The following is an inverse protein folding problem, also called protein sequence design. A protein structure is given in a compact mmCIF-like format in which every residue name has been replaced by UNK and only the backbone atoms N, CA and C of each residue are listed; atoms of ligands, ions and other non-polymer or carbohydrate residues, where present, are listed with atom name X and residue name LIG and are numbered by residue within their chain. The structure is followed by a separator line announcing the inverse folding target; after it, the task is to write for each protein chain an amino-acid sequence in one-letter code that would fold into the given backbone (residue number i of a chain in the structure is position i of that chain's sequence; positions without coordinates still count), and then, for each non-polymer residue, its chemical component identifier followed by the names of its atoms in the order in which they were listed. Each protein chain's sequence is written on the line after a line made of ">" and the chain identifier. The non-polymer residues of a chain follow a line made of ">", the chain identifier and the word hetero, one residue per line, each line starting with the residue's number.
data_IF_460946673646
#
_entry.id   IF_460946673646
#
_cell.length_a   1.000
_cell.length_b   1.000
_cell.length_c   1.000
_cell.angle_alpha   90.00
_cell.angle_beta   90.00
_cell.angle_gamma   90.00
#
_symmetry.space_group_name_H-M   'P 1'
#
loop_
_entity.id
_entity.type
_entity.pdbx_description
1 polymer ?
#
# COMPACT_ATOMS: atom_id res chain seq x y z
N UNK A 1 65.13 -23.67 13.72
CA UNK A 1 64.08 -23.36 12.11
C UNK A 1 62.43 -22.73 13.04
N UNK A 2 62.57 -21.59 13.11
CA UNK A 2 61.57 -20.54 13.56
C UNK A 2 60.37 -20.37 12.46
N UNK A 3 59.25 -20.61 12.50
CA UNK A 3 58.22 -20.45 11.78
C UNK A 3 57.63 -18.80 12.37
N UNK A 4 57.52 -18.45 11.78
CA UNK A 4 57.26 -16.75 12.04
C UNK A 4 55.57 -17.10 11.53
N UNK A 5 54.40 -16.67 12.42
CA UNK A 5 53.09 -17.05 11.97
C UNK A 5 52.56 -15.09 11.81
N UNK A 6 52.58 -15.10 10.46
CA UNK A 6 52.03 -13.33 9.95
C UNK A 6 50.41 -13.64 10.61
N UNK A 7 50.21 -12.95 11.64
CA UNK A 7 48.44 -12.28 12.04
C UNK A 7 47.96 -11.12 10.90
N UNK A 8 47.42 -11.80 9.91
CA UNK A 8 46.72 -10.80 9.41
C UNK A 8 45.32 -10.42 10.20
N UNK A 9 45.43 -9.33 11.21
CA UNK A 9 44.29 -8.57 11.83
C UNK A 9 43.34 -8.28 10.52
N UNK A 10 42.56 -8.81 10.11
CA UNK A 10 40.73 -8.24 9.64
C UNK A 10 40.14 -8.44 10.23
N UNK A 11 39.73 -7.20 11.20
CA UNK A 11 38.77 -7.00 11.58
C UNK A 11 37.94 -6.34 10.21
N UNK A 12 36.37 -7.32 10.45
CA UNK A 12 35.42 -6.96 10.03
C UNK A 12 34.91 -5.67 10.01
N UNK A 13 34.79 -4.53 9.39
CA UNK A 13 34.12 -3.59 9.79
C UNK A 13 32.44 -3.53 9.76
N UNK A 14 32.26 -3.69 11.09
CA UNK A 14 30.86 -4.26 11.60
C UNK A 14 30.73 -2.68 12.63
N UNK A 15 31.48 -1.45 12.62
CA UNK A 15 31.25 -0.34 12.84
C UNK A 15 30.72 0.59 12.06
N UNK A 16 30.03 0.76 10.86
CA UNK A 16 29.14 2.10 10.19
C UNK A 16 27.87 1.59 10.46
N UNK A 17 27.28 1.14 11.44
CA UNK A 17 25.93 1.64 11.98
C UNK A 17 26.24 2.81 12.74
N UNK A 18 25.96 4.00 11.75
CA UNK A 18 25.50 5.39 12.46
C UNK A 18 24.62 5.62 12.98
N UNK A 19 24.59 5.18 14.05
CA UNK A 19 23.14 5.30 14.68
C UNK A 19 22.36 6.84 14.65
N UNK A 20 21.54 7.06 13.25
CA UNK A 20 21.06 8.18 13.16
C UNK A 20 20.42 8.50 14.19
N UNK A 21 20.07 9.68 14.45
CA UNK A 21 19.34 10.51 15.78
C UNK A 21 17.86 10.25 15.21
N UNK A 22 17.26 9.78 16.23
CA UNK A 22 15.41 9.67 15.77
C UNK A 22 15.24 10.93 16.04
N UNK A 23 14.45 11.72 15.54
CA UNK A 23 13.86 13.39 15.71
C UNK A 23 12.44 13.26 15.73
N UNK A 24 11.65 14.62 16.04
CA UNK A 24 10.37 14.47 16.41
C UNK A 24 9.84 15.09 14.68
N UNK A 25 9.20 14.50 13.62
CA UNK A 25 8.86 14.82 12.43
C UNK A 25 7.92 15.86 11.75
N UNK A 26 6.91 15.17 12.26
CA UNK A 26 5.27 16.01 12.59
C UNK A 26 4.62 16.14 13.61
N UNK A 27 3.89 16.92 14.40
CA UNK A 27 2.76 16.68 15.29
C UNK A 27 1.23 16.63 14.21
N UNK A 28 0.52 15.82 15.00
CA UNK A 28 -0.84 15.79 14.12
C UNK A 28 -1.97 16.74 14.65
N UNK A 29 -2.07 17.44 13.94
CA UNK A 29 -3.49 18.60 14.16
C UNK A 29 -4.44 17.84 14.27
N UNK A 30 -4.70 16.87 12.63
CA UNK A 30 -5.87 16.33 12.67
C UNK A 30 -4.75 14.86 12.16
N UNK A 31 -5.94 13.19 13.20
CA UNK A 31 -5.60 12.12 12.34
C UNK A 31 -5.70 12.15 10.62
N UNK A 32 -7.24 12.42 10.00
CA UNK A 32 -7.92 11.88 9.01
C UNK A 32 -8.93 10.86 9.44
N UNK A 33 -9.24 10.16 8.37
CA UNK A 33 -10.28 8.75 8.89
C UNK A 33 -9.77 7.49 9.38
N UNK A 34 -8.47 6.83 8.87
CA UNK A 34 -7.80 6.09 9.40
C UNK A 34 -5.78 6.59 8.66
N UNK A 35 -5.19 6.72 9.43
CA UNK A 35 -3.96 7.06 9.29
C UNK A 35 -3.10 5.86 10.25
N UNK A 36 -2.33 5.13 9.53
CA UNK A 36 -1.05 4.05 9.83
C UNK A 36 -0.29 4.02 9.39
N UNK A 37 0.95 3.59 10.16
CA UNK A 37 2.32 3.30 9.97
C UNK A 37 2.52 1.99 9.14
N UNK A 38 2.83 1.83 7.66
CA UNK A 38 2.87 0.54 7.10
C UNK A 38 4.30 0.45 6.87
N UNK A 39 4.61 -0.95 6.72
CA UNK A 39 5.67 -1.00 5.63
C UNK A 39 5.47 -2.20 4.46
N UNK A 40 6.49 -3.10 4.42
CA UNK A 40 5.99 -4.16 2.73
C UNK A 40 5.39 -5.25 3.67
N UNK A 41 5.36 -5.52 5.19
CA UNK A 41 4.48 -5.97 6.01
C UNK A 41 5.35 -7.29 6.24
N UNK A 42 5.03 -8.13 7.86
CA UNK A 42 6.01 -9.23 8.25
C UNK A 42 5.37 -10.79 7.95
N UNK A 43 6.74 -11.10 7.24
CA UNK A 43 6.83 -12.18 6.43
C UNK A 43 7.32 -13.37 7.24
N UNK A 44 6.69 -14.66 7.14
CA UNK A 44 6.85 -16.02 7.75
C UNK A 44 6.06 -16.33 9.49
N UNK A 45 5.03 -15.45 9.41
CA UNK A 45 4.57 -15.40 10.54
C UNK A 45 2.71 -15.92 10.56
N UNK A 46 2.99 -16.47 9.59
CA UNK A 46 1.45 -17.08 8.77
C UNK A 46 1.31 -18.26 9.86
N UNK A 47 1.68 -19.30 9.86
CA UNK A 47 1.55 -20.34 10.59
C UNK A 47 1.16 -20.25 11.82
N UNK A 48 1.94 -19.07 12.79
CA UNK A 48 1.74 -18.82 13.98
C UNK A 48 0.20 -17.87 14.21
N UNK A 49 -0.65 -17.71 13.06
CA UNK A 49 -1.60 -16.57 12.94
C UNK A 49 -1.69 -15.39 12.99
N UNK A 50 -0.35 -14.83 12.41
CA UNK A 50 -0.03 -13.52 12.12
C UNK A 50 -0.12 -13.10 10.87
N UNK A 51 -1.04 -11.83 10.95
CA UNK A 51 -0.78 -11.81 9.45
C UNK A 51 0.08 -11.25 9.09
N UNK A 52 -0.27 -10.77 7.75
CA UNK A 52 1.36 -10.42 6.70
C UNK A 52 1.35 -8.44 7.22
N UNK A 53 -0.24 -8.28 7.64
CA UNK A 53 -0.31 -6.75 7.11
C UNK A 53 0.44 -5.90 6.40
N UNK A 54 0.82 -4.84 6.36
CA UNK A 54 1.76 -4.03 5.77
C UNK A 54 0.59 -3.06 4.68
N UNK A 55 1.32 -2.30 3.56
CA UNK A 55 0.66 -1.33 2.66
C UNK A 55 0.05 -2.16 2.01
N UNK A 56 -1.58 -1.78 1.66
CA UNK A 56 -2.44 -2.08 1.13
C UNK A 56 -2.40 -2.53 -0.29
N UNK A 57 -1.88 -0.88 -1.17
CA UNK A 57 -1.44 -1.08 -2.16
C UNK A 57 0.33 -0.79 -2.13
N UNK A 58 0.92 -1.73 -2.70
CA UNK A 58 2.21 -1.78 -2.73
C UNK A 58 3.02 -0.74 -3.84
N UNK A 59 2.64 -0.88 -5.13
CA UNK A 59 3.06 0.07 -5.95
C UNK A 59 3.00 1.34 -5.48
N UNK A 60 1.65 1.95 -4.88
CA UNK A 60 2.33 3.64 -4.08
C UNK A 60 3.07 3.93 -3.58
N UNK A 61 2.78 2.58 -2.22
CA UNK A 61 3.71 2.55 -1.17
C UNK A 61 5.51 2.74 -1.91
N UNK A 62 5.78 1.31 -2.98
CA UNK A 62 7.13 1.41 -3.32
C UNK A 62 7.51 2.65 -4.02
N UNK A 63 6.75 2.79 -4.22
CA UNK A 63 7.32 4.82 -5.64
C UNK A 63 7.66 5.36 -4.40
N UNK A 64 6.09 5.75 -3.32
CA UNK A 64 6.61 6.81 -2.24
C UNK A 64 7.83 7.16 -2.04
N UNK A 65 8.14 5.47 -1.02
CA UNK A 65 9.45 5.53 -0.49
C UNK A 65 11.17 5.61 -1.58
N UNK A 66 10.32 5.61 -3.10
CA UNK A 66 11.48 5.37 -4.33
C UNK A 66 11.42 6.93 -4.31
N UNK A 67 10.71 8.02 -4.92
CA UNK A 67 10.88 9.68 -4.97
C UNK A 67 11.10 10.10 -3.43
N UNK A 68 10.85 9.14 -2.22
CA UNK A 68 11.97 10.33 -1.26
C UNK A 68 13.47 9.99 -0.99
N UNK A 69 13.67 8.40 -1.61
CA UNK A 69 15.21 8.25 -1.97
C UNK A 69 15.22 7.20 -0.49
N UNK A 70 14.14 7.07 -0.46
CA UNK A 70 14.64 5.35 0.86
C UNK A 70 14.80 4.05 -0.02
N UNK A 71 15.36 3.20 0.85
CA UNK A 71 15.17 1.58 0.80
C UNK A 71 13.85 1.22 0.72
N UNK A 72 13.06 0.42 -0.44
CA UNK A 72 11.65 -0.31 -0.36
C UNK A 72 10.87 -0.35 0.49
N UNK A 73 11.71 -1.29 2.13
CA UNK A 73 10.70 -1.62 2.86
C UNK A 73 10.86 -0.44 4.18
N UNK A 74 11.20 0.89 3.77
CA UNK A 74 11.27 2.42 5.01
C UNK A 74 9.91 2.63 5.02
N UNK A 75 9.07 2.75 6.56
CA UNK A 75 8.01 2.82 6.83
C UNK A 75 6.95 3.75 6.57
N UNK A 76 6.36 4.16 5.75
CA UNK A 76 5.63 5.35 5.43
C UNK A 76 4.55 5.37 6.17
N UNK A 77 3.65 6.37 5.83
CA UNK A 77 2.12 6.40 6.74
C UNK A 77 1.20 5.93 4.99
N UNK A 78 0.33 5.26 5.67
CA UNK A 78 -0.66 4.90 4.90
C UNK A 78 -1.74 5.59 5.10
N UNK A 79 -3.17 6.24 4.47
CA UNK A 79 -4.08 7.28 4.74
C UNK A 79 -5.15 6.59 3.83
N UNK A 80 -5.93 6.65 4.48
CA UNK A 80 -7.62 5.65 3.73
C UNK A 80 -8.43 6.68 4.33
N UNK A 81 -9.32 6.77 2.71
CA UNK A 81 -10.33 7.84 2.26
C UNK A 81 -9.99 9.20 2.40
N UNK A 82 -9.56 9.59 4.03
CA UNK A 82 -9.31 11.05 4.27
C UNK A 82 -8.52 11.09 4.99
N UNK A 83 -7.04 11.86 4.41
CA UNK A 83 -6.07 11.87 5.39
C UNK A 83 -5.99 13.28 6.29
N UNK A 84 -4.89 13.29 7.17
CA UNK A 84 -4.69 14.12 8.52
C UNK A 84 -4.23 15.54 7.69
N UNK A 85 -4.43 16.24 8.77
CA UNK A 85 -3.48 17.55 9.33
C UNK A 85 -2.40 17.72 9.63
N UNK A 86 -1.12 17.65 9.46
CA UNK A 86 0.30 17.98 10.62
C UNK A 86 1.11 19.20 10.08
N UNK A 87 1.49 19.28 11.85
CA UNK A 87 2.39 20.36 11.16
C UNK A 87 4.02 20.08 11.34
N UNK A 88 4.83 20.18 10.93
CA UNK A 88 6.72 20.20 10.63
C UNK A 88 6.90 20.65 11.27
N UNK A 89 7.98 19.61 12.31
CA UNK A 89 8.61 20.04 13.72
C UNK A 89 9.60 20.26 12.92
N UNK A 90 10.48 18.93 12.64
CA UNK A 90 11.71 19.37 12.13
C UNK A 90 11.61 19.12 10.09
N UNK A 91 12.59 19.90 9.60
CA UNK A 91 12.94 19.97 8.80
C UNK A 91 12.96 18.57 7.50
N UNK A 92 12.31 18.08 6.53
CA UNK A 92 12.17 17.12 6.10
C UNK A 92 11.86 17.22 4.68
N UNK A 93 12.37 15.64 3.54
CA UNK A 93 11.47 15.55 2.11
C UNK A 93 10.52 14.69 2.74
N UNK A 94 9.32 14.96 1.52
CA UNK A 94 8.58 13.75 1.44
C UNK A 94 8.51 13.59 0.30
N UNK A 95 7.59 12.58 -0.22
CA UNK A 95 7.07 11.64 -0.85
C UNK A 95 5.29 11.31 -0.98
N UNK A 96 4.36 12.22 -1.52
CA UNK A 96 3.44 11.77 -2.11
C UNK A 96 2.20 11.06 -3.33
N UNK A 97 1.97 10.01 -2.94
CA UNK A 97 1.53 8.91 -3.59
C UNK A 97 -0.07 8.29 -3.72
N UNK A 98 -0.37 7.68 -4.02
CA UNK A 98 -2.19 6.67 -4.30
C UNK A 98 -3.22 7.62 -4.60
N UNK A 99 -3.86 7.71 -3.86
CA UNK A 99 -4.94 8.12 -4.12
C UNK A 99 -4.92 9.90 -4.01
N UNK A 100 -5.65 10.38 -4.99
CA UNK A 100 -5.86 12.12 -4.46
C UNK A 100 -6.72 12.71 -3.81
N UNK A 101 -5.72 12.94 -2.19
CA UNK A 101 -6.34 13.50 -1.12
C UNK A 101 -6.29 15.19 -0.89
N UNK A 102 -6.37 16.09 -2.40
CA UNK A 102 -6.07 17.07 -2.20
C UNK A 102 -5.28 17.67 -1.19
N UNK A 103 -3.77 17.40 -1.29
CA UNK A 103 -2.24 17.64 0.03
C UNK A 103 -2.31 19.13 -0.73
N UNK A 104 -2.44 20.46 0.42
CA UNK A 104 -2.25 21.27 0.66
C UNK A 104 -1.06 21.62 1.40
N UNK A 105 0.24 22.16 1.05
CA UNK A 105 0.97 22.82 2.51
C UNK A 105 1.25 24.60 2.32
N UNK A 106 0.83 24.40 3.32
CA UNK A 106 0.38 26.39 3.77
C UNK A 106 -0.69 26.70 3.26
N UNK A 107 -1.46 25.72 2.85
CA UNK A 107 -3.03 25.88 1.99
C UNK A 107 -2.74 26.01 0.34
N UNK A 108 -1.40 26.26 -0.36
CA UNK A 108 -1.16 26.36 -1.13
C UNK A 108 -1.21 24.61 -1.87
N UNK A 109 -1.77 24.12 -2.94
CA UNK A 109 -1.53 22.91 -3.65
C UNK A 109 -0.67 21.93 -3.73
N UNK A 110 -0.24 20.97 -3.28
CA UNK A 110 1.09 19.99 -3.45
C UNK A 110 0.78 18.66 -4.85
N UNK A 111 1.76 18.83 -5.60
CA UNK A 111 2.01 17.95 -6.49
C UNK A 111 1.96 16.30 -5.61
N UNK A 112 0.67 15.38 -6.69
CA UNK A 112 0.73 13.67 -6.16
C UNK A 112 2.25 13.44 -6.65
N UNK A 113 2.58 12.22 -6.90
CA UNK A 113 3.90 11.30 -7.61
C UNK A 113 5.20 12.56 -7.84
N UNK A 114 5.48 13.14 -6.79
CA UNK A 114 6.79 13.88 -6.72
C UNK A 114 6.83 14.00 -5.39
N UNK A 115 7.96 14.13 -5.23
CA UNK A 115 9.12 15.00 -3.75
C UNK A 115 9.00 16.26 -3.57
N UNK A 116 8.94 16.18 -2.48
CA UNK A 116 8.61 17.58 -1.73
C UNK A 116 9.46 17.97 -0.35
N UNK A 117 10.38 19.19 -0.49
CA UNK A 117 10.78 19.45 0.67
C UNK A 117 9.66 20.28 1.65
N UNK A 118 9.67 20.00 2.92
CA UNK A 118 9.37 21.07 3.88
C UNK A 118 10.06 21.24 5.05
N UNK A 119 9.70 22.53 5.16
CA UNK A 119 10.36 23.66 6.63
C UNK A 119 9.39 23.31 7.95
N UNK A 120 10.50 23.35 8.88
CA UNK A 120 9.46 23.75 10.47
C UNK A 120 8.83 24.99 10.17
N UNK A 121 7.23 24.10 11.20
CA UNK A 121 5.95 25.60 11.19
C UNK A 121 5.21 24.75 9.84
N UNK A 122 5.98 24.00 8.74
CA UNK A 122 4.89 24.00 7.95
C UNK A 122 3.52 22.96 8.11
N UNK A 123 2.56 23.18 7.85
CA UNK A 123 0.96 22.78 8.10
C UNK A 123 1.18 21.79 6.60
N UNK A 124 0.94 20.57 6.58
CA UNK A 124 1.01 20.12 5.75
C UNK A 124 -0.59 19.17 5.48
N UNK A 125 -1.68 19.58 4.83
CA UNK A 125 -3.08 18.79 5.32
C UNK A 125 -3.59 18.73 3.39
N UNK A 126 -4.62 17.07 4.16
CA UNK A 126 -5.20 16.55 3.34
C UNK A 126 -6.79 16.37 3.71
N UNK A 127 -7.23 16.20 2.52
CA UNK A 127 -8.97 16.24 2.64
C UNK A 127 -9.03 14.89 2.05
N UNK A 128 -10.76 14.15 1.94
CA UNK A 128 -10.98 13.40 1.79
C UNK A 128 -10.89 13.17 0.16
N UNK A 129 -10.44 11.70 -0.35
CA UNK A 129 -10.25 11.51 -1.78
C UNK A 129 -11.36 11.54 -2.53
N UNK A 130 -11.14 12.20 -3.92
CA UNK A 130 -11.39 12.46 -4.81
C UNK A 130 -11.42 10.76 -5.81
N UNK A 131 -10.80 10.31 -5.92
CA UNK A 131 -10.23 9.63 -6.51
C UNK A 131 -9.23 8.32 -5.55
N UNK A 132 -10.07 6.76 -6.21
CA UNK A 132 -8.92 5.91 -4.93
C UNK A 132 -9.34 5.70 -3.78
N UNK A 133 -8.90 4.82 -2.73
CA UNK A 133 -9.36 5.02 -1.61
C UNK A 133 -7.64 4.82 -0.73
N UNK A 134 -6.31 5.14 -0.91
CA UNK A 134 -5.06 4.53 -0.20
C UNK A 134 -4.46 5.78 -0.68
N UNK A 135 -3.85 6.69 -0.23
CA UNK A 135 -2.23 7.56 -0.24
C UNK A 135 -1.80 7.24 0.31
N UNK A 136 -0.36 7.36 0.18
CA UNK A 136 0.82 7.14 0.96
C UNK A 136 2.09 8.70 1.07
N UNK A 137 2.36 8.62 2.44
CA UNK A 137 3.19 9.74 2.87
C UNK A 137 4.70 8.56 3.00
N UNK A 138 5.52 8.77 2.06
CA UNK A 138 7.04 8.48 2.39
C UNK A 138 7.76 9.95 3.15
N UNK A 139 8.97 9.49 4.18
CA UNK A 139 9.26 10.99 4.66
C UNK A 139 11.56 10.15 4.68
N UNK A 140 11.76 10.72 3.87
CA UNK A 140 13.05 10.63 3.37
C UNK A 140 13.90 10.60 4.64
N UNK A 141 14.21 9.10 5.04
CA UNK A 141 15.09 8.58 5.54
C UNK A 141 14.12 7.20 7.09
N UNK A 142 12.67 7.28 6.44
CA UNK A 142 12.07 6.77 6.94
C UNK A 142 11.03 7.29 8.12
N UNK A 143 10.03 6.48 8.70
CA UNK A 143 9.47 6.64 9.57
C UNK A 143 9.56 5.92 10.90
N UNK A 144 9.92 6.33 11.77
CA UNK A 144 10.94 5.76 13.24
C UNK A 144 9.12 5.13 13.84
N UNK A 145 9.41 3.75 13.96
CA UNK A 145 8.23 2.79 14.99
C UNK A 145 8.85 1.41 15.12
N UNK A 146 8.83 1.10 16.69
CA UNK A 146 9.28 -0.06 16.91
C UNK A 146 9.14 -1.10 15.72
N UNK A 147 10.41 -2.23 15.97
CA UNK A 147 10.00 -3.43 14.70
C UNK A 147 9.41 -4.49 15.78
N UNK A 148 8.43 -5.22 15.00
CA UNK A 148 7.58 -6.38 15.68
C UNK A 148 7.41 -7.65 14.86
N UNK A 149 8.31 -8.39 15.43
CA UNK A 149 7.96 -9.85 14.09
C UNK A 149 8.64 -9.25 12.55
N UNK A 150 9.92 -8.16 12.61
CA UNK A 150 10.65 -8.10 11.35
C UNK A 150 9.79 -7.17 10.38
N UNK A 151 8.79 -6.52 11.02
CA UNK A 151 7.79 -5.33 10.59
C UNK A 151 7.44 -4.21 11.36
N UNK A 152 7.31 -3.12 11.18
CA UNK A 152 6.85 -1.78 11.16
C UNK A 152 5.75 -1.72 10.87
N UNK A 153 4.93 -2.50 10.12
CA UNK A 153 3.38 -2.54 10.36
C UNK A 153 2.58 -2.31 11.31
N UNK A 154 1.38 -1.63 11.06
CA UNK A 154 0.48 -1.48 12.27
C UNK A 154 -0.40 -2.51 12.02
N UNK A 155 -0.40 -3.40 12.97
CA UNK A 155 -1.99 -4.71 12.85
C UNK A 155 -2.82 -4.49 13.86
N UNK A 156 -4.18 -3.43 13.75
CA UNK A 156 -4.97 -2.78 14.56
C UNK A 156 -5.47 -3.78 15.31
N UNK A 157 -6.15 -5.21 14.79
CA UNK A 157 -6.84 -6.39 15.49
C UNK A 157 -6.02 -6.52 16.48
N UNK A 158 -4.50 -7.33 16.18
CA UNK A 158 -3.47 -7.50 17.45
C UNK A 158 -3.07 -6.16 18.53
N UNK A 159 -3.58 -5.08 18.24
CA UNK A 159 -2.66 -3.95 18.54
C UNK A 159 -1.34 -3.88 18.84
N UNK A 160 -0.68 -4.07 17.91
CA UNK A 160 1.16 -3.78 17.21
C UNK A 160 1.57 -3.90 17.06
N UNK A 161 2.37 -3.47 16.49
CA UNK A 161 3.52 -2.50 15.34
C UNK A 161 3.08 -1.17 14.80
N UNK A 162 3.74 -0.81 14.16
CA UNK A 162 3.34 0.65 14.24
C UNK A 162 3.44 2.11 15.02
N UNK A 163 2.53 2.91 15.09
CA UNK A 163 2.72 3.76 16.05
C UNK A 163 1.55 3.34 17.25
N UNK A 164 2.34 2.29 18.39
CA UNK A 164 1.84 1.54 19.57
C UNK A 164 0.85 1.07 18.97
N UNK A 165 0.27 0.31 17.90
CA UNK A 165 -0.18 -0.32 17.65
C UNK A 165 -1.68 -0.61 17.40
N UNK A 166 -2.55 1.51 17.38
CA UNK A 166 -3.06 1.73 17.08
C UNK A 166 -3.42 2.92 15.87
N UNK A 167 -4.42 3.72 15.15
CA UNK A 167 -4.29 4.30 14.29
C UNK A 167 -3.28 6.04 14.91
N UNK A 168 -3.09 6.76 13.99
CA UNK A 168 -2.65 8.02 14.50
C UNK A 168 -4.17 8.84 14.90
N UNK A 169 -3.52 9.86 15.83
CA UNK A 169 -4.84 10.63 16.56
C UNK A 169 -4.42 11.75 16.63
N UNK A 170 -4.97 13.08 17.05
CA UNK A 170 -4.93 14.16 17.12
C UNK A 170 -3.47 14.66 18.45
N UNK A 171 -3.04 15.25 18.30
CA UNK A 171 -1.60 15.12 19.73
C UNK A 171 -0.42 14.02 19.48
N UNK A 172 -0.72 13.11 18.58
CA UNK A 172 0.57 12.31 18.24
C UNK A 172 1.50 13.06 17.60
N UNK A 173 2.75 12.90 17.94
CA UNK A 173 4.77 13.13 17.51
C UNK A 173 4.61 11.97 16.83
N UNK A 174 4.90 12.11 15.58
CA UNK A 174 5.74 11.04 14.91
C UNK A 174 7.28 11.29 14.83
N UNK A 175 8.36 10.08 14.77
CA UNK A 175 9.36 10.61 14.86
C UNK A 175 9.79 9.70 13.07
N UNK A 176 11.12 10.14 13.22
CA UNK A 176 11.42 9.88 12.16
C UNK A 176 13.28 10.12 11.85
N UNK A 177 14.30 8.89 10.65
CA UNK A 177 15.42 9.57 10.67
C UNK A 177 15.41 10.35 9.63
N UNK A 178 16.47 11.61 9.64
CA UNK A 178 16.31 12.52 8.58
C UNK A 178 17.59 11.96 8.06
N UNK A 179 17.31 12.10 6.43
CA UNK A 179 18.79 11.67 5.74
C UNK A 179 19.04 13.41 5.00
N UNK A 180 20.12 12.98 4.29
CA UNK A 180 20.98 14.22 4.19
C UNK A 180 19.63 14.91 2.39
N UNK A 181 19.18 16.33 2.89
CA UNK A 181 18.43 17.03 2.67
C UNK A 181 18.86 17.25 0.91
N UNK A 182 19.73 17.09 0.56
CA UNK A 182 20.56 17.27 -0.31
C UNK A 182 20.09 16.59 -1.65
N UNK A 183 19.36 15.81 -1.60
CA UNK A 183 18.34 15.14 -2.98
C UNK A 183 17.89 15.94 -4.11
N UNK A 184 18.25 15.66 -5.05
CA UNK A 184 17.30 16.60 -6.18
C UNK A 184 15.70 16.28 -6.17
N UNK A 185 14.89 16.60 -6.07
CA UNK A 185 13.05 16.63 -6.57
C UNK A 185 12.89 15.09 -7.69
N UNK A 186 12.41 14.96 -6.95
CA UNK A 186 12.10 13.26 -7.78
C UNK A 186 10.05 13.60 -7.88
N UNK A 187 10.37 13.30 -9.57
CA UNK A 187 8.89 13.04 -10.11
C UNK A 187 8.66 11.88 -10.59
N UNK A 188 7.39 11.67 -10.90
CA UNK A 188 6.69 9.94 -11.67
C UNK A 188 6.49 10.39 -12.73
N UNK A 189 6.80 9.88 -14.10
CA UNK A 189 6.20 10.27 -15.65
C UNK A 189 4.82 10.19 -15.46
N UNK A 190 3.99 10.89 -16.34
CA UNK A 190 2.55 10.78 -15.89
C UNK A 190 2.08 9.71 -16.79
N UNK A 191 2.12 8.72 -17.71
CA UNK A 191 2.60 7.55 -18.34
C UNK A 191 2.58 6.17 -16.91
N UNK A 192 3.26 6.68 -15.97
CA UNK A 192 3.10 5.74 -14.82
C UNK A 192 2.15 6.08 -13.59
N UNK A 193 1.79 6.75 -14.09
CA UNK A 193 0.70 7.13 -12.72
C UNK A 193 -0.21 6.51 -12.90
N UNK A 194 -0.73 5.39 -12.07
CA UNK A 194 -2.19 4.26 -11.66
C UNK A 194 -3.82 5.63 -11.96
N UNK A 195 -4.54 5.13 -12.65
CA UNK A 195 -5.87 5.43 -12.79
C UNK A 195 -6.41 4.76 -11.69
N UNK A 196 -7.80 5.25 -11.13
CA UNK A 196 -8.47 4.76 -10.29
C UNK A 196 -9.99 4.67 -10.48
N UNK A 197 -10.60 4.23 -11.19
CA UNK A 197 -11.83 4.25 -11.73
C UNK A 197 -12.86 3.21 -10.83
N UNK A 198 -13.93 4.02 -10.23
CA UNK A 198 -14.95 3.52 -9.93
C UNK A 198 -16.12 2.18 -9.94
N UNK A 199 -15.45 1.53 -11.11
CA UNK A 199 -15.97 0.24 -12.21
C UNK A 199 -14.73 -0.37 -12.05
N UNK A 200 -14.46 -1.79 -11.08
CA UNK A 200 -13.18 -2.21 -12.01
C UNK A 200 -13.33 -3.79 -12.06
N UNK A 201 -12.97 -3.66 -13.58
CA UNK A 201 -12.84 -5.43 -13.48
C UNK A 201 -11.33 -6.32 -12.42
N UNK A 202 -11.50 -7.38 -12.24
CA UNK A 202 -10.61 -8.12 -11.30
C UNK A 202 -10.20 -9.30 -11.75
N UNK A 203 -9.36 -9.49 -12.29
CA UNK A 203 -8.73 -10.55 -12.59
C UNK A 203 -8.67 -12.41 -11.45
N UNK A 204 -9.10 -13.05 -12.28
CA UNK A 204 -9.26 -14.02 -10.67
C UNK A 204 -8.77 -15.49 -11.13
N UNK A 205 -8.02 -16.25 -10.45
CA UNK A 205 -8.16 -17.61 -10.81
C UNK A 205 -8.88 -18.31 -9.79
N UNK A 206 -10.11 -19.30 -10.52
CA UNK A 206 -10.82 -19.79 -9.79
C UNK A 206 -10.15 -21.19 -8.61
N UNK A 207 -10.48 -21.30 -7.47
CA UNK A 207 -10.26 -21.54 -5.93
C UNK A 207 -9.81 -22.95 -6.58
N UNK A 208 -9.28 -23.51 -4.88
CA UNK A 208 -8.91 -24.91 -4.58
C UNK A 208 -10.47 -25.55 -4.17
N UNK A 209 -11.57 -24.84 -3.87
CA UNK A 209 -13.18 -25.59 -3.84
C UNK A 209 -14.06 -24.72 -4.18
N UNK A 210 -13.80 -24.50 -5.96
CA UNK A 210 -14.87 -24.08 -6.54
C UNK A 210 -15.87 -25.51 -6.89
N UNK A 211 -15.49 -26.49 -7.03
CA UNK A 211 -16.56 -27.67 -6.68
C UNK A 211 -17.91 -27.87 -5.38
N UNK A 212 -17.14 -26.55 -4.37
CA UNK A 212 -18.29 -26.31 -3.21
C UNK A 212 -19.46 -25.64 -4.17
N UNK A 213 -19.29 -24.95 -5.18
CA UNK A 213 -20.17 -24.20 -5.85
C UNK A 213 -21.33 -25.15 -6.98
N UNK A 214 -22.61 -24.50 -7.52
CA UNK A 214 -23.04 -25.17 -8.53
C UNK A 214 -22.46 -23.91 -9.62
N UNK A 215 -22.85 -24.70 -11.03
CA UNK A 215 -22.22 -23.94 -12.23
C UNK A 215 -23.09 -23.05 -12.03
N UNK A 216 -24.11 -22.59 -11.69
CA UNK A 216 -24.85 -21.65 -11.83
C UNK A 216 -24.40 -20.47 -10.71
N UNK A 217 -23.74 -20.95 -10.02
CA UNK A 217 -23.04 -20.01 -8.68
C UNK A 217 -21.75 -19.31 -9.19
N UNK A 218 -20.35 -20.00 -10.21
CA UNK A 218 -19.85 -19.61 -10.65
C UNK A 218 -19.78 -18.92 -11.57
N UNK A 219 -21.26 -19.58 -12.54
CA UNK A 219 -21.58 -18.27 -13.52
C UNK A 219 -21.89 -16.91 -13.10
N UNK A 220 -22.58 -16.80 -12.09
CA UNK A 220 -23.41 -15.77 -11.37
C UNK A 220 -22.38 -14.98 -10.51
N UNK A 221 -21.08 -15.41 -10.16
CA UNK A 221 -20.03 -14.63 -9.47
C UNK A 221 -18.87 -14.31 -10.96
N UNK A 222 -18.84 -14.83 -11.74
CA UNK A 222 -18.05 -14.25 -12.62
C UNK A 222 -19.26 -13.22 -13.82
N UNK A 223 -20.00 -13.19 -13.58
CA UNK A 223 -21.07 -12.78 -14.86
C UNK A 223 -22.06 -11.49 -14.00
N UNK A 224 -21.89 -11.38 -13.15
CA UNK A 224 -22.36 -10.24 -12.59
C UNK A 224 -21.30 -9.08 -11.66
N UNK A 225 -21.66 -7.85 -11.42
CA UNK A 225 -21.41 -6.44 -10.47
C UNK A 225 -21.67 -6.78 -9.60
N UNK A 226 -20.76 -6.29 -8.12
CA UNK A 226 -20.71 -6.17 -7.12
C UNK A 226 -20.54 -5.27 -6.22
N UNK A 227 -20.91 -4.48 -5.34
CA UNK A 227 -20.63 -3.61 -4.88
C UNK A 227 -19.49 -3.73 -3.44
N UNK A 228 -18.83 -2.70 -3.46
CA UNK A 228 -17.94 -3.07 -2.02
C UNK A 228 -18.50 -2.20 -1.27
N UNK A 229 -18.95 -2.86 -0.08
CA UNK A 229 -19.86 -2.84 0.95
C UNK A 229 -19.29 -1.94 2.12
N UNK A 230 -20.27 -0.77 2.62
CA UNK A 230 -19.31 0.03 3.52
C UNK A 230 -18.48 -0.64 4.53
N UNK A 231 -19.10 -2.13 4.95
CA UNK A 231 -18.04 -2.76 5.59
C UNK A 231 -16.92 -3.74 5.76
N UNK A 232 -16.29 -2.84 4.69
CA UNK A 232 -15.20 -2.83 3.97
C UNK A 232 -14.06 -2.84 5.39
N UNK A 233 -12.95 -3.20 5.19
CA UNK A 233 -11.52 -3.12 6.27
C UNK A 233 -10.48 -3.51 5.40
N UNK A 234 -8.96 -3.23 6.08
CA UNK A 234 -8.22 -4.06 5.81
C UNK A 234 -7.92 -5.39 6.17
N UNK A 235 -8.88 -6.11 6.58
CA UNK A 235 -9.05 -7.52 6.86
C UNK A 235 -9.64 -8.24 5.68
N UNK A 236 -10.63 -7.31 4.93
CA UNK A 236 -11.40 -7.95 3.64
C UNK A 236 -12.45 -7.20 3.07
N UNK A 237 -12.69 -7.41 2.31
CA UNK A 237 -13.75 -6.68 1.22
C UNK A 237 -15.20 -7.00 1.09
N UNK A 238 -16.26 -6.90 1.80
CA UNK A 238 -17.64 -7.53 1.89
C UNK A 238 -18.14 -7.35 0.08
N UNK A 239 -19.06 -7.97 -0.44
CA UNK A 239 -19.54 -7.18 -1.63
C UNK A 239 -20.65 -7.69 -1.51
N UNK A 240 -21.32 -6.77 -2.28
CA UNK A 240 -22.83 -6.81 -1.98
C UNK A 240 -23.56 -6.80 -3.64
N UNK A 241 -24.42 -7.87 -4.06
CA UNK A 241 -24.60 -7.91 -5.10
C UNK A 241 -25.34 -9.47 -5.40
N UNK A 242 -25.25 -10.05 -6.59
CA UNK A 242 -25.99 -11.52 -6.54
C UNK A 242 -25.76 -12.59 -5.55
N UNK A 243 -26.33 -13.63 -4.93
CA UNK A 243 -26.00 -14.19 -3.96
C UNK A 243 -25.35 -16.07 -4.92
N UNK A 244 -24.14 -15.94 -4.59
CA UNK A 244 -23.61 -17.16 -5.15
C UNK A 244 -23.97 -18.20 -4.38
N UNK A 245 -24.45 -19.63 -5.41
CA UNK A 245 -25.26 -20.45 -4.58
C UNK A 245 -24.11 -22.10 -4.54
N UNK A 246 -24.11 -22.60 -3.72
CA UNK A 246 -23.27 -23.42 -2.78
C UNK A 246 -23.94 -24.87 -3.42
N UNK A 247 -23.06 -25.48 -3.54
CA UNK A 247 -23.56 -27.29 -4.34
C UNK A 247 -22.96 -27.91 -2.82
N UNK A 248 -22.31 -27.45 -2.09
CA UNK A 248 -22.07 -28.43 -0.66
C UNK A 248 -22.66 -27.30 0.29
N UNK A 249 -21.71 -28.28 1.67
CA UNK A 249 -21.33 -27.44 2.72
C UNK A 249 -20.93 -26.05 2.28
N UNK A 250 -21.24 -24.92 2.76
CA UNK A 250 -20.84 -23.71 3.45
C UNK A 250 -19.86 -23.28 4.21
N UNK A 251 -19.07 -24.55 4.75
CA UNK A 251 -18.22 -24.24 5.90
C UNK A 251 -17.27 -25.25 5.49
N UNK A 252 -15.94 -25.20 5.63
CA UNK A 252 -14.97 -25.98 5.55
C UNK A 252 -13.80 -26.51 6.83
N UNK A 253 -13.45 -27.87 6.89
CA UNK A 253 -12.28 -27.75 7.97
C UNK A 253 -11.19 -26.33 7.65
N UNK A 254 -10.93 -25.61 8.57
CA UNK A 254 -10.51 -24.53 8.80
C UNK A 254 -9.05 -24.95 7.77
N UNK A 255 -8.44 -23.93 6.93
CA UNK A 255 -7.66 -24.02 5.21
C UNK A 255 -6.89 -22.52 5.42
N UNK A 256 -5.83 -22.99 4.50
CA UNK A 256 -4.68 -21.85 4.99
C UNK A 256 -5.45 -20.39 3.79
N UNK A 257 -5.06 -19.43 4.58
CA UNK A 257 -6.20 -18.15 3.45
C UNK A 257 -4.26 -17.34 3.19
N UNK A 258 -4.80 -16.78 1.91
CA UNK A 258 -4.07 -15.32 1.16
C UNK A 258 -4.68 -14.21 0.90
N UNK A 259 -3.54 -13.36 0.65
CA UNK A 259 -4.33 -11.93 0.71
C UNK A 259 -4.60 -12.22 -0.84
N UNK A 260 -6.19 -11.77 -1.41
CA UNK A 260 -6.73 -11.92 -2.88
C UNK A 260 -7.72 -12.91 -2.43
N UNK A 261 -7.34 -13.92 -1.64
CA UNK A 261 -8.70 -14.98 -1.43
C UNK A 261 -9.74 -14.59 -1.43
N UNK A 262 -10.84 -15.31 -2.16
CA UNK A 262 -12.16 -14.97 -2.04
C UNK A 262 -13.02 -15.78 -1.85
N UNK A 263 -13.47 -15.88 -0.49
CA UNK A 263 -14.12 -16.62 0.50
C UNK A 263 -16.17 -16.20 0.40
N UNK A 264 -16.78 -17.29 0.35
CA UNK A 264 -18.03 -17.38 -0.12
C UNK A 264 -18.99 -18.00 1.68
N UNK A 265 -19.42 -17.37 2.44
CA UNK A 265 -19.87 -18.13 3.68
C UNK A 265 -21.44 -18.36 3.58
N UNK A 266 -21.92 -18.79 4.26
CA UNK A 266 -23.81 -19.13 4.00
C UNK A 266 -24.30 -18.17 4.21
N UNK A 267 -24.21 -17.03 3.98
CA UNK A 267 -25.03 -15.45 3.09
C UNK A 267 -25.17 -15.50 2.33
N UNK A 268 -23.88 -16.50 1.49
CA UNK A 268 -23.24 -16.69 -0.02
C UNK A 268 -23.29 -15.22 -0.88
N UNK A 269 -22.77 -14.34 0.06
CA UNK A 269 -21.75 -13.08 -0.31
C UNK A 269 -20.39 -13.18 -0.18
N UNK A 270 -19.76 -12.97 -1.46
CA UNK A 270 -18.09 -12.96 -1.68
C UNK A 270 -17.49 -11.89 -0.24
N UNK A 271 -16.37 -11.85 -0.04
CA UNK A 271 -15.34 -11.24 1.05
C UNK A 271 -14.24 -11.53 0.25
N UNK A 272 -13.32 -10.60 -0.25
CA UNK A 272 -11.95 -10.69 -0.17
C UNK A 272 -11.11 -10.63 0.35
N UNK A 273 -10.33 -11.38 0.61
CA UNK A 273 -9.71 -11.41 2.05
C UNK A 273 -8.61 -10.04 2.07
N UNK A 274 -8.08 -9.16 2.57
CA UNK A 274 -6.95 -8.13 2.17
C UNK A 274 -5.79 -8.43 3.55
N UNK A 275 -4.88 -7.81 3.25
CA UNK A 275 -3.50 -7.58 4.20
C UNK A 275 -3.22 -7.96 5.55
N UNK A 276 -4.79 -7.66 6.20
CA UNK A 276 -4.84 -8.22 8.03
C UNK A 276 -5.80 -9.03 8.21
N UNK A 277 -6.21 -9.86 7.10
CA UNK A 277 -6.58 -11.15 6.85
C UNK A 277 -6.30 -12.19 7.88
N UNK A 278 -7.40 -12.94 8.84
CA UNK A 278 -6.79 -14.14 9.28
C UNK A 278 -5.86 -15.21 8.27
N UNK A 279 -5.04 -16.10 9.13
CA UNK A 279 -4.35 -16.53 8.03
C UNK A 279 -4.90 -18.22 7.80
N UNK A 280 -6.33 -18.55 8.71
CA UNK A 280 -7.01 -19.57 8.23
C UNK A 280 -8.28 -19.16 7.84
N UNK A 281 -9.05 -19.95 7.41
CA UNK A 281 -10.62 -19.70 7.22
C UNK A 281 -11.13 -20.86 7.14
N UNK A 282 -12.51 -20.79 7.54
CA UNK A 282 -13.22 -21.79 7.50
C UNK A 282 -14.18 -22.08 6.27
N UNK A 283 -13.99 -20.95 5.06
CA UNK A 283 -15.16 -20.84 4.23
C UNK A 283 -14.35 -21.34 2.83
N UNK A 284 -15.23 -22.00 2.15
CA UNK A 284 -14.87 -22.02 0.58
C UNK A 284 -14.33 -21.50 -0.14
N UNK A 285 -13.26 -21.69 -1.05
CA UNK A 285 -12.46 -20.04 -1.60
C UNK A 285 -13.04 -20.82 -3.58
N UNK A 286 -13.58 -19.76 -3.97
CA UNK A 286 -14.65 -19.82 -4.80
C UNK A 286 -13.46 -19.46 -6.05
N UNK A 287 -12.57 -18.23 -5.63
CA UNK A 287 -11.33 -17.72 -6.84
C UNK A 287 -10.80 -17.34 -5.67
N UNK A 288 -9.22 -17.17 -6.22
CA UNK A 288 -7.90 -15.85 -5.78
C UNK A 288 -7.85 -14.82 -6.70
N UNK A 289 -7.96 -13.71 -6.42
CA UNK A 289 -7.48 -12.69 -6.46
C UNK A 289 -5.90 -12.57 -7.44
N UNK A 290 -5.70 -12.14 -8.31
CA UNK A 290 -4.54 -12.25 -9.61
C UNK A 290 -3.30 -11.26 -8.32
N UNK A 291 -2.41 -11.37 -8.36
CA UNK A 291 -1.33 -10.84 -7.17
C UNK A 291 -1.11 -9.54 -7.91
N UNK A 292 -1.11 -9.42 -9.29
CA UNK A 292 -1.13 -7.88 -9.55
C UNK A 292 -2.26 -7.09 -9.79
N UNK A 293 -3.55 -7.23 -9.67
CA UNK A 293 -4.77 -6.69 -9.07
C UNK A 293 -4.67 -6.52 -7.92
N UNK A 294 -4.24 -7.00 -6.68
CA UNK A 294 -4.16 -6.93 -5.45
C UNK A 294 -4.00 -5.22 -5.43
N UNK A 295 -3.03 -4.21 -5.68
CA UNK A 295 -2.83 -3.12 -6.16
C UNK A 295 -3.89 -2.09 -6.39
N UNK A 296 -4.83 -2.19 -7.47
CA UNK A 296 -5.85 -1.51 -7.98
C UNK A 296 -7.17 -2.08 -6.85
N UNK A 297 -7.55 -3.65 -6.77
CA UNK A 297 -8.66 -3.75 -6.10
C UNK A 297 -8.16 -2.73 -4.41
N UNK A 298 -7.21 -2.56 -3.29
CA UNK A 298 -6.80 -1.74 -2.55
C UNK A 298 -7.34 -0.33 -2.78
N UNK A 299 -7.57 0.32 -4.06
CA UNK A 299 -7.77 1.65 -4.24
C UNK A 299 -9.27 1.69 -4.58
N UNK A 300 -10.46 0.73 -4.17
CA UNK A 300 -11.71 0.88 -4.36
C UNK A 300 -12.15 1.43 -2.85
N UNK A 301 -13.51 1.88 -3.38
CA UNK A 301 -14.21 2.41 -2.01
C UNK A 301 -15.02 2.06 -1.58
N UNK A 302 -15.86 1.92 -0.55
CA UNK A 302 -17.06 1.96 -0.58
C UNK A 302 -18.22 2.04 -1.32
N UNK A 303 -19.03 1.82 -2.07
CA UNK A 303 -19.80 1.88 -3.24
C UNK A 303 -19.22 2.37 -4.70
N UNK A 304 -18.12 1.83 -4.71
CA UNK A 304 -17.43 1.04 -6.13
C UNK A 304 -17.69 -0.20 -6.37
N UNK A 305 -17.88 -0.67 -7.36
CA UNK A 305 -18.31 -1.86 -8.50
C UNK A 305 -17.08 -2.60 -8.87
N UNK A 306 -17.32 -3.62 -8.80
CA UNK A 306 -16.19 -4.74 -9.41
C UNK A 306 -16.95 -5.98 -10.12
N UNK A 307 -16.26 -6.28 -10.96
CA UNK A 307 -16.33 -7.85 -11.75
C UNK A 307 -15.13 -8.46 -11.66
N UNK A 308 -15.43 -9.84 -12.29
CA UNK A 308 -14.24 -10.59 -12.00
C UNK A 308 -14.08 -11.59 -13.33
N UNK A 309 -12.78 -11.50 -13.67
CA UNK A 309 -12.76 -11.48 -14.99
C UNK A 309 -12.10 -12.94 -14.70
N UNK A 310 -12.45 -14.37 -15.18
CA UNK A 310 -11.37 -15.82 -14.65
C UNK A 310 -10.08 -15.45 -15.74
N UNK A 311 -9.03 -15.67 -15.26
CA UNK A 311 -7.70 -16.43 -16.38
C UNK A 311 -7.08 -17.73 -15.46
N UNK A 312 -6.39 -18.06 -16.24
CA UNK A 312 -5.19 -19.19 -15.96
C UNK A 312 -4.08 -18.76 -14.92
N UNK A 313 -3.71 -19.79 -15.08
CA UNK A 313 -2.39 -19.49 -13.71
C UNK A 313 -0.72 -19.46 -14.55
N UNK A 314 -1.22 -19.25 -15.75
CA UNK A 314 0.05 -19.00 -16.73
C UNK A 314 -0.18 -17.42 -17.36
N UNK A 315 -1.78 -16.90 -17.46
CA UNK A 315 -1.52 -15.19 -17.65
C UNK A 315 -1.15 -14.79 -16.05
N UNK A 316 -1.67 -15.50 -15.11
CA UNK A 316 -1.29 -14.73 -13.84
C UNK A 316 -0.02 -14.60 -13.80
N UNK A 317 1.24 -15.19 -13.48
CA UNK A 317 2.46 -15.10 -14.13
C UNK A 317 2.93 -14.29 -14.67
N UNK A 318 2.44 -13.92 -15.95
CA UNK A 318 2.53 -13.37 -17.32
C UNK A 318 2.43 -11.76 -16.28
N UNK A 319 1.47 -11.40 -16.10
CA UNK A 319 1.30 -10.01 -15.49
C UNK A 319 1.87 -9.75 -14.17
N UNK A 320 2.11 -11.25 -13.41
CA UNK A 320 3.37 -10.38 -12.25
C UNK A 320 4.52 -9.58 -12.83
N UNK A 321 5.35 -10.86 -13.57
CA UNK A 321 6.36 -10.21 -14.71
C UNK A 321 6.65 -9.09 -15.18
N UNK A 322 5.16 -8.37 -15.98
CA UNK A 322 5.17 -7.29 -16.25
C UNK A 322 5.21 -6.22 -15.47
N UNK A 323 4.32 -6.21 -14.26
CA UNK A 323 3.81 -5.32 -13.30
C UNK A 323 5.63 -5.50 -12.50
N UNK A 324 6.13 -5.78 -12.43
CA UNK A 324 7.98 -6.44 -11.69
C UNK A 324 8.61 -5.75 -12.21
N UNK A 325 8.46 -5.72 -13.99
CA UNK A 325 9.20 -5.21 -14.81
C UNK A 325 8.98 -3.46 -15.04
N UNK A 326 7.74 -3.58 -14.73
CA UNK A 326 7.43 -1.88 -14.92
C UNK A 326 7.74 -0.77 -13.54
N UNK A 327 7.40 -1.68 -12.29
CA UNK A 327 8.37 -0.94 -11.30
C UNK A 327 9.94 -0.91 -11.61
N UNK A 328 10.12 -1.59 -11.83
CA UNK A 328 11.47 -1.54 -11.97
C UNK A 328 12.59 -0.91 -12.94
N UNK A 329 11.71 -0.34 -13.97
CA UNK A 329 11.97 0.43 -14.95
C UNK A 329 11.43 2.05 -14.74
N UNK A 330 10.48 2.22 -13.66
CA UNK A 330 10.15 3.21 -13.31
C UNK A 330 11.01 3.99 -11.96
N UNK A 331 11.13 2.91 -11.38
CA UNK A 331 12.37 2.97 -10.39
C UNK A 331 13.90 3.58 -11.04
N UNK A 332 14.22 3.19 -11.84
CA UNK A 332 15.31 3.51 -12.63
C UNK A 332 15.05 4.84 -13.31
N UNK A 333 14.09 5.29 -14.08
CA UNK A 333 13.66 6.21 -14.51
C UNK A 333 13.71 7.62 -13.52
N UNK A 334 13.45 7.01 -12.07
CA UNK A 334 13.04 8.59 -11.04
C UNK A 334 14.85 8.53 -10.22
N UNK A 335 15.57 7.51 -10.10
CA UNK A 335 16.80 7.53 -9.90
C UNK A 335 17.77 8.22 -11.09
N UNK A 336 17.54 8.78 -12.17
CA UNK A 336 18.11 8.87 -13.30
C UNK A 336 18.21 10.20 -13.89
N UNK A 337 16.51 10.53 -13.48
CA UNK A 337 16.03 11.97 -13.52
C UNK A 337 16.82 13.49 -13.12
N UNK A 338 17.51 14.64 -13.86
CA UNK A 338 17.56 15.66 -13.70
C UNK A 338 16.32 16.52 -13.14
N UNK A 339 16.78 17.49 -12.54
CA UNK A 339 15.77 18.58 -11.76
C UNK A 339 14.83 18.90 -12.60
N UNK A 340 13.00 18.48 -12.12
CA UNK A 340 12.09 19.59 -13.07
C UNK A 340 12.63 20.76 -13.32
N UNK A 341 12.33 20.86 -14.83
CA UNK A 341 12.64 22.16 -15.40
C UNK A 341 11.58 23.12 -15.06
N UNK A 342 11.54 24.41 -13.97
CA UNK A 342 10.61 25.43 -13.85
C UNK A 342 10.26 25.70 -14.66
N UNK A 343 8.61 25.17 -14.75
CA UNK A 343 7.52 25.52 -15.97
C UNK A 343 6.94 26.97 -15.26
N UNK A 344 7.82 27.78 -16.11
CA UNK A 344 6.97 28.83 -16.70
C UNK A 344 5.68 28.42 -16.84
N UNK A 345 5.24 29.21 -16.18
CA UNK A 345 3.15 29.69 -16.20
C UNK A 345 2.40 28.57 -16.02
N UNK A 346 1.61 28.97 -15.36
CA UNK A 346 0.01 27.95 -15.34
C UNK A 346 -0.72 27.60 -16.44
N UNK A 347 -0.19 28.00 -17.41
CA UNK A 347 -0.99 27.60 -18.93
C UNK A 347 -0.36 26.27 -19.43
N UNK A 348 0.78 26.07 -18.93
CA UNK A 348 1.65 24.26 -19.78
C UNK A 348 0.80 23.22 -18.95
N UNK A 349 0.07 23.11 -17.92
CA UNK A 349 -0.95 22.42 -17.27
C UNK A 349 -1.79 22.14 -18.26
N UNK A 350 -2.83 22.84 -18.87
CA UNK A 350 -3.57 22.99 -19.24
C UNK A 350 -3.73 21.99 -21.05
N UNK A 351 -2.69 22.26 -21.14
CA UNK A 351 -2.29 21.59 -22.62
C UNK A 351 -2.30 20.19 -22.49
N UNK A 352 -1.70 18.88 -21.55
CA UNK A 352 -2.03 17.86 -21.10
C UNK A 352 -2.74 16.98 -20.24
N UNK A 353 -3.81 17.42 -20.11
CA UNK A 353 -4.99 17.44 -19.61
C UNK A 353 -5.92 17.00 -21.41
N UNK A 354 -5.76 17.15 -22.23
CA UNK A 354 -6.74 17.26 -23.23
C UNK A 354 -5.56 15.76 -24.61
N UNK A 355 -4.39 15.39 -24.10
CA UNK A 355 -4.44 14.35 -24.87
C UNK A 355 -4.49 12.68 -24.35
N UNK A 356 -5.36 12.32 -23.39
CA UNK A 356 -6.08 11.11 -23.11
C UNK A 356 -8.01 11.17 -23.17
N UNK A 357 -8.07 11.14 -24.25
CA UNK A 357 -9.63 10.50 -24.84
C UNK A 357 -9.07 8.94 -25.83
#
# INVERSE_FOLDING_TARGET
>A
MRLKLAATDRRPDLLKNSYRATLDLFEFIHAGILTTVQDLGRFGYQRYGVPVSGAMDLFSFEVANTLAGNDKNLASLEMTLAGPTLRVINPCRIAITGADMNPTLNGEKVDLWASQSLKTGDVLAFSSAEHGCRAYLAVSGGIHAPEVLGSRSTYLRGVFGGYRGRPIRKGDVLQGTLSDAKTRIRYVPPEYIPSYPTNLTIRVVLGPQEDFFTDSGVKTFLNSTYEISPASDRMGYRLDGPRIEHSKETEIVSDGVAVGAIQVPGDRMPIILMRDAQTTGGYPKIAHVVSSDVNRLAQLRPGDNIRFEQIDIRRAHELIYQIMNHLSSLKKEIGERHPVPEFPDGETLMRFQGAIR
#
